data_IF_878968777097
#
_entry.id   IF_878968777097
#
_cell.length_a   1.000
_cell.length_b   1.000
_cell.length_c   1.000
_cell.angle_alpha   90.00
_cell.angle_beta   90.00
_cell.angle_gamma   90.00
#
_symmetry.space_group_name_H-M   'P 1'
#
loop_
_entity.id
_entity.type
_entity.pdbx_description
1 polymer ?
#
# COMPACT_ATOMS: atom_id res chain seq x y z
N UNK A 1 9.44 26.36 6.47
CA UNK A 1 9.29 26.10 8.26
C UNK A 1 9.71 25.25 8.63
N UNK A 2 11.21 25.01 8.76
CA UNK A 2 11.77 23.96 9.81
C UNK A 2 11.12 23.40 11.01
N UNK A 3 10.64 22.54 11.26
CA UNK A 3 10.21 21.94 12.57
C UNK A 3 11.54 21.57 13.64
N UNK A 4 11.27 21.73 14.52
CA UNK A 4 11.96 21.64 15.22
C UNK A 4 13.03 19.86 16.07
N UNK A 5 12.62 19.28 15.14
CA UNK A 5 13.21 17.91 15.65
C UNK A 5 14.05 17.49 16.10
N UNK A 6 13.77 17.25 17.78
CA UNK A 6 14.70 16.38 18.44
C UNK A 6 15.14 15.30 18.16
N UNK A 7 15.79 15.16 17.15
CA UNK A 7 16.49 13.61 15.89
C UNK A 7 17.19 12.56 16.90
N UNK A 8 16.76 11.43 16.79
CA UNK A 8 17.61 10.63 17.79
C UNK A 8 18.90 10.34 16.84
N UNK A 9 20.00 10.84 17.48
CA UNK A 9 21.29 10.92 16.35
C UNK A 9 21.03 9.93 15.51
N UNK A 10 21.08 10.35 14.37
CA UNK A 10 21.35 9.52 12.92
C UNK A 10 23.01 9.16 13.15
N UNK A 11 22.98 7.95 12.91
CA UNK A 11 24.54 7.63 12.84
C UNK A 11 25.41 8.36 11.62
N UNK A 12 26.28 8.79 12.07
CA UNK A 12 27.13 9.87 11.01
C UNK A 12 27.33 9.08 9.83
N UNK A 13 27.25 7.13 9.72
CA UNK A 13 27.22 6.46 8.83
C UNK A 13 26.17 6.38 7.74
N UNK A 14 25.03 6.73 8.22
CA UNK A 14 23.54 6.61 7.81
C UNK A 14 23.48 7.82 7.22
N UNK A 15 24.00 9.12 7.96
CA UNK A 15 23.60 10.10 7.18
C UNK A 15 23.85 10.45 5.55
N UNK A 16 24.33 9.87 4.80
CA UNK A 16 24.84 9.79 3.30
C UNK A 16 24.02 9.10 2.72
N UNK A 17 23.48 8.09 3.26
CA UNK A 17 22.35 7.17 2.95
C UNK A 17 20.72 7.99 3.21
N UNK A 18 20.45 8.70 4.15
CA UNK A 18 19.32 9.50 4.08
C UNK A 18 19.44 10.99 3.33
N UNK A 19 20.35 11.26 2.77
CA UNK A 19 20.84 12.61 2.16
C UNK A 19 20.06 11.68 0.45
N UNK A 20 21.02 11.00 0.35
CA UNK A 20 20.43 10.14 -0.94
C UNK A 20 18.91 9.74 -1.31
N UNK A 21 18.21 9.50 -0.43
CA UNK A 21 16.85 8.41 -0.09
C UNK A 21 15.52 9.96 -0.26
N UNK A 22 16.45 10.90 0.61
CA UNK A 22 15.54 12.25 0.85
C UNK A 22 15.53 12.73 -0.93
N UNK A 23 16.83 12.83 -1.53
CA UNK A 23 17.02 13.62 -3.06
C UNK A 23 15.79 12.60 -3.79
N UNK A 24 16.05 11.06 -3.58
CA UNK A 24 15.35 10.15 -4.58
C UNK A 24 13.71 10.66 -4.51
N UNK A 25 13.51 10.57 -3.05
CA UNK A 25 11.97 10.70 -2.58
C UNK A 25 11.38 12.48 -3.41
N UNK A 26 12.01 12.92 -3.19
CA UNK A 26 11.96 14.32 -3.83
C UNK A 26 11.36 14.06 -5.38
N UNK A 27 12.48 13.57 -5.89
CA UNK A 27 12.25 12.90 -7.61
C UNK A 27 10.88 12.34 -7.99
N UNK A 28 10.83 11.18 -6.85
CA UNK A 28 9.42 10.45 -7.11
C UNK A 28 7.91 11.61 -6.99
N UNK A 29 8.11 12.11 -5.67
CA UNK A 29 7.05 13.01 -5.89
C UNK A 29 6.88 14.23 -6.77
N UNK A 30 8.24 14.74 -7.53
CA UNK A 30 7.94 15.42 -8.51
C UNK A 30 7.61 15.17 -9.77
N UNK A 31 7.43 13.87 -10.12
CA UNK A 31 7.41 12.83 -11.06
C UNK A 31 5.66 12.42 -11.15
N UNK A 32 5.22 12.33 -9.45
CA UNK A 32 4.09 11.97 -9.19
C UNK A 32 3.49 13.16 -9.71
N UNK A 33 3.86 14.54 -9.65
CA UNK A 33 2.82 15.86 -9.51
C UNK A 33 2.95 16.46 -10.84
N UNK A 34 4.09 15.93 -11.92
CA UNK A 34 4.15 16.20 -12.88
C UNK A 34 2.50 15.51 -13.95
N UNK A 35 1.76 16.39 -13.72
CA UNK A 35 0.36 16.54 -14.74
C UNK A 35 0.10 16.43 -16.07
N UNK A 36 1.55 17.24 -16.57
CA UNK A 36 1.69 17.54 -17.73
C UNK A 36 2.31 16.34 -19.05
N UNK A 37 2.64 15.49 -18.09
CA UNK A 37 3.47 13.76 -19.24
C UNK A 37 2.96 12.90 -18.34
N UNK A 38 2.67 12.03 -19.63
CA UNK A 38 2.94 10.52 -19.43
C UNK A 38 3.42 9.99 -18.49
N UNK A 39 3.52 9.38 -17.48
CA UNK A 39 5.02 8.93 -16.79
C UNK A 39 4.80 7.54 -16.77
N UNK A 40 6.37 7.05 -18.07
CA UNK A 40 6.81 6.00 -18.44
C UNK A 40 7.75 4.66 -17.72
N UNK A 41 7.58 3.92 -17.56
CA UNK A 41 8.80 2.43 -17.21
C UNK A 41 9.93 3.22 -16.86
N UNK A 42 10.70 4.10 -17.75
CA UNK A 42 12.24 4.27 -17.90
C UNK A 42 12.03 5.64 -16.80
N UNK A 43 10.83 5.99 -16.64
CA UNK A 43 11.03 7.44 -15.90
C UNK A 43 11.22 6.86 -14.03
N UNK A 44 10.72 5.45 -13.75
CA UNK A 44 10.67 4.93 -12.39
C UNK A 44 11.33 4.34 -12.19
N UNK A 45 12.22 3.44 -13.05
CA UNK A 45 12.84 2.18 -12.36
C UNK A 45 14.36 2.76 -12.34
N UNK A 46 14.81 3.51 -12.62
CA UNK A 46 16.06 4.41 -12.08
C UNK A 46 16.32 5.02 -10.43
N UNK A 47 15.10 4.97 -10.64
CA UNK A 47 14.38 5.60 -9.01
C UNK A 47 14.32 4.39 -8.28
N UNK A 48 13.72 3.06 -8.27
CA UNK A 48 13.59 2.21 -8.05
C UNK A 48 14.97 1.31 -7.80
N UNK A 49 15.85 1.21 -8.41
CA UNK A 49 17.17 0.71 -8.34
C UNK A 49 18.27 1.46 -7.90
N UNK A 50 18.09 2.99 -7.14
CA UNK A 50 18.56 3.85 -6.59
C UNK A 50 18.00 3.72 -4.83
N UNK A 51 16.71 3.45 -4.89
CA UNK A 51 16.45 3.34 -3.79
C UNK A 51 16.79 1.72 -2.87
N UNK A 52 17.25 0.98 -4.13
CA UNK A 52 17.47 -0.61 -3.75
C UNK A 52 18.72 -0.58 -3.25
N UNK A 53 19.90 0.64 -4.12
CA UNK A 53 21.36 0.61 -3.94
C UNK A 53 21.29 0.72 -2.43
N UNK A 54 20.22 1.59 -2.22
CA UNK A 54 21.01 2.64 -0.94
C UNK A 54 20.24 1.77 0.31
N UNK A 55 19.27 0.68 0.08
CA UNK A 55 18.84 -0.77 1.42
C UNK A 55 19.93 -1.39 1.36
N UNK A 56 20.90 -1.90 0.25
CA UNK A 56 21.68 -2.61 0.18
C UNK A 56 23.12 -2.21 1.44
N UNK A 57 23.73 -0.79 0.93
CA UNK A 57 23.95 -0.20 1.76
C UNK A 57 23.83 0.16 3.34
N UNK A 58 22.48 0.35 3.53
CA UNK A 58 22.20 0.81 4.38
C UNK A 58 22.26 -0.90 5.54
N UNK A 59 22.04 -2.05 4.83
CA UNK A 59 22.16 -3.11 5.43
C UNK A 59 23.53 -3.58 5.95
N UNK A 60 24.57 -3.13 4.67
CA UNK A 60 25.61 -3.58 4.98
C UNK A 60 26.25 -2.46 6.27
N UNK A 61 25.63 -1.50 6.45
CA UNK A 61 25.68 -0.45 7.83
C UNK A 61 25.60 -1.31 9.02
N UNK A 62 23.96 -1.33 8.83
CA UNK A 62 23.58 -1.97 9.92
C UNK A 62 23.60 -3.63 10.91
N UNK A 63 24.52 -4.45 9.54
CA UNK A 63 25.05 -5.67 9.97
C UNK A 63 26.37 -5.50 10.84
N UNK A 64 27.46 -4.53 10.37
CA UNK A 64 28.18 -4.36 10.76
C UNK A 64 27.79 -3.69 12.54
N UNK A 65 27.34 -3.68 13.11
CA UNK A 65 27.13 -2.80 14.00
C UNK A 65 26.11 -3.97 15.30
N UNK A 66 26.00 -4.86 15.41
CA UNK A 66 25.29 -5.88 16.22
C UNK A 66 23.93 -5.01 16.76
N UNK A 67 23.85 -3.82 16.16
CA UNK A 67 22.25 -3.04 16.42
C UNK A 67 21.36 -4.10 16.86
N UNK A 68 21.14 -4.07 18.29
CA UNK A 68 19.76 -4.70 18.72
C UNK A 68 18.46 -4.26 17.32
N UNK A 69 17.53 -5.49 16.80
CA UNK A 69 16.36 -5.41 15.87
C UNK A 69 15.32 -4.98 17.26
N UNK A 70 15.47 -3.96 17.88
CA UNK A 70 14.73 -3.33 19.17
C UNK A 70 14.16 -2.09 18.59
N UNK A 71 15.49 -0.99 18.62
CA UNK A 71 15.48 -0.06 18.19
C UNK A 71 14.28 0.60 17.25
N UNK A 72 13.54 1.98 17.66
CA UNK A 72 12.54 2.36 17.24
C UNK A 72 12.71 3.00 15.83
N UNK A 73 11.97 2.96 14.69
CA UNK A 73 11.65 3.14 13.11
C UNK A 73 12.73 4.83 13.55
N UNK A 74 14.00 4.51 12.73
CA UNK A 74 14.77 5.75 12.35
C UNK A 74 14.35 7.37 11.56
N UNK A 75 14.24 8.14 11.17
CA UNK A 75 14.12 9.62 10.66
C UNK A 75 14.53 8.41 8.77
N UNK A 76 15.40 7.61 8.73
CA UNK A 76 15.92 7.25 7.78
C UNK A 76 15.12 5.98 7.41
N UNK A 77 14.09 5.48 8.04
CA UNK A 77 13.29 4.35 7.78
C UNK A 77 11.79 4.49 7.24
N UNK A 78 11.36 5.96 7.61
CA UNK A 78 10.05 6.54 7.08
C UNK A 78 10.75 7.02 5.82
N UNK A 79 11.64 7.82 5.64
CA UNK A 79 12.02 8.42 3.94
C UNK A 79 12.01 7.17 3.29
N UNK A 80 12.78 6.11 4.00
CA UNK A 80 12.90 5.10 2.70
C UNK A 80 11.18 4.13 2.64
N UNK A 81 10.42 3.96 3.75
CA UNK A 81 9.26 3.51 3.63
C UNK A 81 7.97 4.59 2.84
N UNK A 82 8.35 5.56 2.49
CA UNK A 82 8.01 6.74 1.97
C UNK A 82 8.22 6.61 0.19
N UNK A 83 9.17 6.80 0.47
CA UNK A 83 10.07 6.18 -1.17
C UNK A 83 9.48 5.01 -1.90
N UNK A 84 9.23 3.28 -1.26
CA UNK A 84 8.96 2.30 -1.47
C UNK A 84 7.40 2.89 -2.18
N UNK A 85 6.46 3.38 -1.14
CA UNK A 85 4.79 3.65 -1.14
C UNK A 85 4.85 4.33 -2.71
N UNK A 86 5.63 5.24 -2.36
CA UNK A 86 5.66 5.88 -3.89
C UNK A 86 5.98 5.91 -5.17
N UNK A 87 7.28 4.32 -4.97
CA UNK A 87 7.21 3.53 -6.07
C UNK A 87 6.12 2.67 -6.71
N UNK A 88 5.62 2.18 -5.86
CA UNK A 88 4.83 1.20 -5.64
C UNK A 88 3.32 1.93 -6.21
N UNK A 89 3.05 3.36 -6.14
CA UNK A 89 2.12 4.16 -6.71
C UNK A 89 2.09 4.49 -8.29
N UNK A 90 3.76 4.37 -7.98
CA UNK A 90 4.14 4.67 -9.78
C UNK A 90 4.34 3.37 -10.50
N UNK A 91 4.04 2.45 -10.15
CA UNK A 91 4.45 1.05 -11.04
C UNK A 91 2.62 0.64 -10.88
N UNK A 92 1.96 1.01 -10.48
CA UNK A 92 0.62 0.95 -10.25
C UNK A 92 0.10 1.56 -11.68
N UNK A 93 0.36 3.20 -11.72
CA UNK A 93 0.11 3.73 -12.72
C UNK A 93 1.00 3.97 -14.25
N UNK A 94 2.03 2.62 -13.91
CA UNK A 94 2.68 2.37 -15.00
C UNK A 94 2.12 1.35 -15.67
N UNK A 95 1.28 -0.20 -15.13
CA UNK A 95 0.85 -0.96 -15.14
C UNK A 95 1.79 -2.21 -14.29
N UNK A 96 2.62 -2.02 -13.73
CA UNK A 96 3.44 -3.15 -13.76
C UNK A 96 2.92 -3.20 -11.97
N UNK A 97 1.24 -4.70 -12.08
CA UNK A 97 0.84 -4.58 -11.12
C UNK A 97 1.49 -5.77 -10.02
N UNK A 98 2.17 -7.14 -11.08
CA UNK A 98 2.69 -7.89 -10.68
C UNK A 98 4.51 -8.10 -9.61
N UNK A 99 4.43 -6.56 -9.73
CA UNK A 99 5.72 -6.49 -8.59
C UNK A 99 5.57 -6.23 -7.56
N UNK A 100 6.04 -7.54 -7.16
CA UNK A 100 5.86 -7.37 -5.07
C UNK A 100 6.39 -6.09 -4.92
N UNK A 101 5.63 -5.34 -3.96
CA UNK A 101 6.50 -4.29 -2.96
C UNK A 101 7.77 -5.23 -2.30
N UNK A 102 9.31 -4.29 -2.55
CA UNK A 102 10.02 -4.92 -2.03
C UNK A 102 9.98 -5.07 -0.49
N UNK A 103 8.94 -4.63 0.17
CA UNK A 103 8.80 -4.31 1.55
C UNK A 103 8.42 -5.86 2.43
N UNK A 104 8.09 -6.79 1.45
CA UNK A 104 8.58 -8.03 2.03
C UNK A 104 9.53 -8.71 2.47
N UNK A 105 10.65 -8.15 1.40
CA UNK A 105 12.06 -9.02 1.75
C UNK A 105 13.28 -8.59 2.51
N UNK A 106 12.72 -7.01 3.42
CA UNK A 106 13.26 -6.53 3.85
C UNK A 106 13.75 -6.54 5.56
N UNK A 107 13.25 -7.52 6.35
CA UNK A 107 13.07 -7.94 7.85
C UNK A 107 13.78 -9.01 7.79
N UNK A 108 13.88 -10.24 7.03
CA UNK A 108 14.21 -11.37 7.70
C UNK A 108 16.04 -11.65 7.02
N UNK A 109 16.59 -12.43 8.21
CA UNK A 109 17.31 -13.22 7.38
C UNK A 109 16.54 -14.31 7.02
N UNK A 110 17.32 -14.95 5.88
CA UNK A 110 16.53 -16.01 5.59
C UNK A 110 15.82 -17.12 6.62
N UNK A 111 14.89 -17.06 6.37
CA UNK A 111 14.01 -17.48 7.33
C UNK A 111 14.45 -19.20 6.69
N UNK A 112 14.73 -20.35 7.52
CA UNK A 112 13.97 -21.34 7.35
C UNK A 112 12.73 -21.75 6.40
N UNK A 113 12.23 -22.30 5.68
CA UNK A 113 10.92 -22.21 5.39
C UNK A 113 10.37 -22.87 6.11
N UNK A 114 10.78 -23.79 6.70
CA UNK A 114 9.90 -24.00 7.89
C UNK A 114 9.19 -23.20 8.99
N UNK A 115 10.14 -21.89 9.39
CA UNK A 115 9.75 -20.71 10.12
C UNK A 115 8.81 -20.11 9.66
N UNK A 116 8.94 -20.09 8.21
CA UNK A 116 7.71 -18.99 7.47
C UNK A 116 6.52 -19.09 8.56
N UNK A 117 5.65 -20.57 7.94
CA UNK A 117 4.69 -21.06 9.25
C UNK A 117 4.48 -20.68 10.40
N UNK A 118 5.45 -20.87 11.06
CA UNK A 118 5.41 -20.15 12.50
C UNK A 118 5.59 -18.53 12.44
N UNK A 119 5.80 -18.28 11.73
CA UNK A 119 6.26 -16.71 11.55
C UNK A 119 4.69 -16.14 11.19
N UNK A 120 3.95 -16.52 9.97
CA UNK A 120 3.02 -16.04 9.71
C UNK A 120 1.87 -16.31 10.82
N UNK A 121 1.80 -17.72 11.37
CA UNK A 121 0.86 -17.98 12.48
C UNK A 121 0.98 -17.06 13.76
N UNK A 122 2.28 -16.36 13.90
CA UNK A 122 2.41 -15.60 14.84
C UNK A 122 1.82 -14.13 14.48
N UNK A 123 2.31 -13.55 13.72
CA UNK A 123 1.76 -12.42 12.75
C UNK A 123 0.09 -12.10 12.54
N UNK A 124 -0.57 -13.12 12.67
CA UNK A 124 -2.23 -13.75 12.51
C UNK A 124 -2.55 -13.38 14.08
N UNK A 125 -1.93 -14.28 14.57
CA UNK A 125 -2.40 -14.14 15.98
C UNK A 125 -2.19 -12.79 16.91
N UNK A 126 -1.26 -12.05 16.57
CA UNK A 126 -0.55 -10.72 16.75
C UNK A 126 -1.85 -9.79 16.61
N UNK A 127 -2.11 -9.87 14.79
CA UNK A 127 -3.12 -9.15 14.48
C UNK A 127 -4.61 -9.44 15.50
N UNK A 128 -5.31 -10.97 15.54
CA UNK A 128 -6.02 -11.31 16.06
C UNK A 128 -6.60 -10.26 17.43
N UNK A 129 -5.61 -10.61 18.20
CA UNK A 129 -5.34 -10.24 19.68
C UNK A 129 -5.55 -9.07 19.68
N UNK A 130 -4.68 -7.74 19.17
CA UNK A 130 -5.02 -6.55 19.02
C UNK A 130 -6.81 -6.14 17.97
N UNK A 131 -6.99 -6.92 16.90
CA UNK A 131 -8.07 -6.85 16.67
C UNK A 131 -9.29 -6.89 17.55
N UNK A 132 -9.02 -7.79 18.50
CA UNK A 132 -9.85 -7.93 19.73
C UNK A 132 -9.92 -6.94 20.63
N UNK A 133 -9.05 -6.83 21.30
CA UNK A 133 -8.70 -5.51 21.81
C UNK A 133 -9.42 -4.19 21.52
N UNK A 134 -9.30 -4.27 20.31
CA UNK A 134 -10.10 -2.92 19.57
C UNK A 134 -11.65 -2.79 19.90
N UNK A 135 -12.50 -3.96 20.28
CA UNK A 135 -13.81 -4.28 20.01
C UNK A 135 -14.39 -3.73 21.07
N UNK A 136 -15.92 -3.18 20.72
CA UNK A 136 -16.37 -2.71 22.22
C UNK A 136 -16.66 -3.80 23.13
N UNK A 137 -16.80 -4.90 22.16
CA UNK A 137 -17.12 -5.99 23.62
C UNK A 137 -16.63 -7.13 22.33
N UNK A 138 -15.74 -8.11 23.13
CA UNK A 138 -15.29 -9.37 22.69
C UNK A 138 -15.33 -10.70 23.59
N UNK A 139 -15.00 -11.35 23.59
CA UNK A 139 -14.66 -12.42 24.23
C UNK A 139 -13.83 -12.60 25.03
N UNK A 140 -13.42 -12.97 25.90
CA UNK A 140 -12.10 -13.66 26.79
C UNK A 140 -11.69 -14.94 25.96
N UNK A 141 -12.62 -15.71 26.12
CA UNK A 141 -12.36 -17.35 24.74
C UNK A 141 -11.60 -17.03 23.69
N UNK A 142 -11.88 -15.60 22.88
CA UNK A 142 -11.19 -15.71 21.91
C UNK A 142 -9.91 -15.69 21.86
N UNK A 143 -9.46 -14.39 22.84
CA UNK A 143 -8.14 -14.79 23.61
C UNK A 143 -7.64 -16.02 23.93
N UNK A 144 -7.91 -16.59 24.82
CA UNK A 144 -7.78 -17.84 24.88
C UNK A 144 -7.46 -18.96 24.24
N UNK A 145 -8.08 -19.03 23.08
CA UNK A 145 -7.92 -19.85 21.51
C UNK A 145 -7.02 -19.83 21.41
N UNK A 146 -6.78 -18.03 21.10
CA UNK A 146 -5.19 -17.86 20.56
C UNK A 146 -3.94 -18.43 21.20
N UNK A 147 -3.75 -18.37 23.08
CA UNK A 147 -2.86 -18.84 23.45
C UNK A 147 -2.72 -20.48 23.25
N UNK A 148 -3.88 -20.71 22.91
CA UNK A 148 -4.02 -22.81 22.59
C UNK A 148 -2.84 -22.94 21.67
N UNK A 149 -3.36 -21.91 20.49
CA UNK A 149 -2.33 -21.59 19.21
C UNK A 149 -1.07 -21.98 19.86
N UNK A 150 -1.01 -20.74 20.51
CA UNK A 150 0.61 -20.26 21.22
C UNK A 150 1.14 -21.63 21.83
N UNK A 151 0.56 -22.45 22.80
CA UNK A 151 1.15 -23.55 23.24
C UNK A 151 1.21 -24.93 22.34
N UNK A 152 0.71 -24.93 21.14
CA UNK A 152 0.60 -25.58 20.00
C UNK A 152 2.19 -25.55 19.17
N UNK A 153 2.55 -23.84 19.30
CA UNK A 153 3.67 -23.51 18.61
C UNK A 153 5.00 -23.59 19.80
N UNK A 154 4.74 -23.70 20.87
CA UNK A 154 5.82 -23.92 21.96
C UNK A 154 5.98 -25.55 22.26
N UNK A 155 5.14 -26.34 21.78
CA UNK A 155 5.00 -27.75 21.68
C UNK A 155 5.68 -28.10 20.70
N UNK A 156 5.77 -27.60 19.22
CA UNK A 156 7.31 -27.46 18.41
C UNK A 156 8.32 -27.13 18.86
N UNK A 157 9.12 -26.15 19.87
CA UNK A 157 10.02 -26.06 20.21
C UNK A 157 10.91 -27.21 21.03
N UNK A 158 11.65 -27.44 20.80
CA UNK A 158 12.86 -28.35 22.20
C UNK A 158 13.86 -27.21 22.55
N UNK A 159 13.50 -27.43 23.87
CA UNK A 159 14.25 -26.31 24.36
C UNK A 159 14.51 -25.58 24.17
N UNK A 160 13.50 -24.54 23.75
CA UNK A 160 13.33 -23.36 23.25
C UNK A 160 13.43 -23.00 22.11
N UNK A 161 13.81 -23.90 21.41
CA UNK A 161 14.85 -23.59 20.31
C UNK A 161 13.56 -24.38 18.87
N UNK A 162 13.43 -23.52 17.93
CA UNK A 162 12.76 -23.92 16.88
C UNK A 162 14.15 -25.15 16.31
N UNK A 163 13.54 -26.40 15.67
CA UNK A 163 14.63 -27.53 15.03
C UNK A 163 13.83 -27.85 14.13
N UNK A 164 14.67 -28.42 13.10
CA UNK A 164 14.27 -28.75 11.80
C UNK A 164 14.07 -30.35 11.74
N UNK A 165 13.37 -31.18 10.54
CA UNK A 165 13.73 -32.39 10.55
C UNK A 165 14.51 -33.32 10.97
N UNK A 166 15.83 -32.81 10.84
CA UNK A 166 17.19 -33.20 11.13
C UNK A 166 17.23 -32.94 12.23
N UNK A 167 16.56 -32.46 13.33
CA UNK A 167 16.94 -32.05 14.25
C UNK A 167 17.97 -30.83 14.79
N UNK A 168 18.13 -30.00 13.58
CA UNK A 168 19.24 -28.90 13.37
C UNK A 168 18.30 -27.57 13.48
N UNK A 169 19.34 -26.70 14.88
CA UNK A 169 18.62 -25.33 15.18
C UNK A 169 18.45 -24.45 13.64
N UNK A 170 16.85 -24.08 13.41
CA UNK A 170 16.43 -23.31 12.42
C UNK A 170 17.10 -21.91 12.04
N UNK A 171 17.94 -21.37 11.10
CA UNK A 171 18.42 -20.19 11.09
C UNK A 171 17.31 -19.85 11.01
N UNK A 172 17.78 -17.89 11.95
CA UNK A 172 17.03 -17.17 11.77
C UNK A 172 15.42 -16.58 12.60
N UNK A 173 15.83 -18.17 13.65
CA UNK A 173 14.69 -17.94 14.73
C UNK A 173 14.88 -17.23 15.70
N UNK A 174 15.72 -16.08 16.26
CA UNK A 174 15.57 -14.96 17.27
C UNK A 174 14.72 -14.48 17.04
N UNK A 175 14.12 -13.73 15.76
CA UNK A 175 13.00 -13.29 15.11
C UNK A 175 11.85 -13.58 15.52
N UNK A 176 11.64 -15.12 15.37
CA UNK A 176 10.98 -15.45 15.64
C UNK A 176 10.16 -16.02 16.90
N UNK A 177 10.89 -16.54 18.08
CA UNK A 177 11.03 -16.48 19.30
C UNK A 177 10.69 -15.56 19.78
N UNK A 178 11.30 -14.18 19.28
CA UNK A 178 10.93 -12.62 20.23
C UNK A 178 9.52 -12.39 19.69
N UNK A 179 9.41 -12.73 18.87
CA UNK A 179 7.45 -12.30 18.24
C UNK A 179 6.60 -13.74 18.78
N UNK A 180 7.09 -14.72 19.50
CA UNK A 180 6.42 -15.37 20.15
C UNK A 180 5.88 -15.14 21.40
N UNK A 181 7.62 -14.44 21.82
CA UNK A 181 7.14 -14.15 22.94
C UNK A 181 6.24 -13.05 23.47
N UNK A 182 6.73 -12.00 22.29
CA UNK A 182 5.48 -10.70 22.22
C UNK A 182 4.14 -10.74 22.32
N UNK A 183 3.82 -12.13 21.04
CA UNK A 183 2.33 -12.65 20.95
C UNK A 183 2.12 -12.91 22.24
N UNK A 184 2.59 -13.60 23.78
CA UNK A 184 2.56 -14.02 24.43
C UNK A 184 2.08 -12.93 25.68
N UNK A 185 3.40 -12.28 26.00
CA UNK A 185 2.62 -10.98 26.77
C UNK A 185 1.80 -10.48 26.19
N UNK A 186 1.31 -10.07 25.14
CA UNK A 186 0.03 -9.45 24.22
C UNK A 186 -1.04 -10.08 25.27
N UNK A 187 -1.11 -10.96 24.61
CA UNK A 187 -2.25 -11.96 24.81
C UNK A 187 -2.52 -11.68 26.65
N UNK A 188 -1.74 -11.97 27.16
CA UNK A 188 -2.17 -11.95 29.13
C UNK A 188 -2.10 -10.41 29.21
N UNK A 189 -1.58 -9.01 28.93
CA UNK A 189 -2.05 -7.96 28.92
C UNK A 189 -3.71 -7.72 29.03
N UNK A 190 -4.49 -8.12 27.08
CA UNK A 190 -5.76 -7.94 26.55
C UNK A 190 -6.62 -8.93 27.97
N UNK A 191 -6.28 -9.70 28.25
CA UNK A 191 -6.96 -10.75 29.30
C UNK A 191 -6.99 -10.00 30.29
N UNK A 192 -5.80 -9.62 31.31
CA UNK A 192 -5.69 -8.65 32.46
C UNK A 192 -6.55 -7.53 32.79
N UNK A 193 -6.80 -7.04 31.06
CA UNK A 193 -7.76 -5.57 30.82
C UNK A 193 -8.95 -5.95 30.98
N UNK A 194 -9.11 -7.13 30.64
CA UNK A 194 -10.60 -8.02 30.00
C UNK A 194 -11.47 -8.15 31.68
N UNK A 195 -10.47 -8.16 32.42
CA UNK A 195 -10.60 -9.10 34.18
C UNK A 195 -11.03 -7.42 34.70
N UNK A 196 -10.11 -6.46 34.54
CA UNK A 196 -10.26 -5.14 35.02
C UNK A 196 -10.24 -3.87 34.45
N UNK A 197 -10.81 -3.27 33.84
CA UNK A 197 -11.10 -1.95 32.90
C UNK A 197 -10.88 -0.86 33.20
N UNK A 198 -11.01 -0.85 34.88
CA UNK A 198 -10.56 0.62 35.72
C UNK A 198 -9.22 1.03 35.80
N UNK A 199 -8.33 -0.01 35.70
CA UNK A 199 -7.57 -0.23 36.15
C UNK A 199 -6.40 1.01 34.97
N UNK A 200 -7.52 0.98 34.08
CA UNK A 200 -6.47 1.55 32.49
C UNK A 200 -7.77 2.69 31.96
N UNK A 201 -7.10 4.21 31.89
CA UNK A 201 -7.68 4.74 31.16
C UNK A 201 -7.68 5.41 29.78
N UNK A 202 -7.31 4.23 28.74
CA UNK A 202 -7.56 4.52 27.65
C UNK A 202 -8.31 4.30 26.73
N UNK A 203 -9.46 5.44 25.94
CA UNK A 203 -9.77 4.92 25.16
C UNK A 203 -9.98 5.92 23.70
N UNK A 204 -9.16 5.28 23.10
CA UNK A 204 -8.92 5.66 21.62
C UNK A 204 -10.14 5.00 20.93
N UNK A 205 -10.75 6.15 20.46
CA UNK A 205 -11.86 6.00 19.09
C UNK A 205 -11.27 6.66 17.51
N UNK A 206 -10.60 6.17 17.20
CA UNK A 206 -9.72 6.49 15.67
C UNK A 206 -11.00 5.69 14.92
N UNK A 207 -12.29 5.93 14.73
CA UNK A 207 -13.02 5.37 13.64
C UNK A 207 -13.30 5.79 12.61
N UNK A 208 -12.62 6.01 11.45
CA UNK A 208 -13.47 6.73 10.22
C UNK A 208 -14.43 6.19 10.01
N UNK A 209 -15.91 6.68 10.18
CA UNK A 209 -17.42 6.53 9.98
C UNK A 209 -17.10 6.03 8.59
N UNK A 210 -17.49 4.91 8.39
CA UNK A 210 -17.54 4.04 7.14
C UNK A 210 -18.85 4.09 6.97
N UNK A 211 -19.84 4.81 7.21
CA UNK A 211 -21.06 5.59 6.82
C UNK A 211 -20.83 7.14 5.58
N UNK A 212 -19.48 7.33 5.85
CA UNK A 212 -19.20 8.21 4.68
C UNK A 212 -18.19 8.04 3.50
N UNK A 213 -17.71 6.98 3.42
CA UNK A 213 -16.85 6.13 2.75
C UNK A 213 -17.15 6.33 1.37
N UNK A 214 -18.03 5.89 0.74
CA UNK A 214 -18.71 6.28 -0.90
C UNK A 214 -18.97 7.73 -0.89
N UNK A 215 -18.51 8.74 -0.39
CA UNK A 215 -18.52 10.53 -0.65
C UNK A 215 -16.95 10.93 -0.45
N UNK A 216 -16.00 9.99 -0.07
CA UNK A 216 -14.33 10.44 -0.32
C UNK A 216 -13.53 10.98 -1.17
N UNK A 217 -13.37 11.58 -1.62
CA UNK A 217 -12.77 11.98 -2.97
C UNK A 217 -11.05 11.09 -2.38
N UNK A 218 -9.88 11.71 -3.38
CA UNK A 218 -9.03 11.24 -3.32
C UNK A 218 -8.32 12.22 -2.14
N UNK A 219 -8.97 13.57 -2.37
CA UNK A 219 -8.37 14.80 -1.71
C UNK A 219 -8.60 14.87 0.28
N UNK A 220 -10.13 14.49 0.07
CA UNK A 220 -10.32 13.98 1.33
C UNK A 220 -9.33 12.95 2.47
N UNK A 221 -9.12 12.05 1.42
CA UNK A 221 -8.17 11.00 2.46
C UNK A 221 -7.19 11.25 2.57
N UNK A 222 -6.42 12.27 1.61
CA UNK A 222 -4.57 13.01 1.66
C UNK A 222 -4.89 13.82 3.72
N UNK A 223 -6.38 14.21 3.50
CA UNK A 223 -6.28 15.29 4.51
C UNK A 223 -6.83 13.81 6.20
N UNK A 224 -7.08 13.07 5.96
CA UNK A 224 -6.79 11.80 6.98
C UNK A 224 -5.56 11.07 7.14
N UNK A 225 -5.23 11.07 5.82
CA UNK A 225 -3.70 11.07 6.11
C UNK A 225 -2.89 11.99 6.73
N UNK A 226 -2.90 13.19 6.32
CA UNK A 226 -2.08 14.29 7.42
C UNK A 226 -2.37 14.18 8.90
N UNK A 227 -3.72 13.80 9.28
CA UNK A 227 -4.03 13.90 10.52
C UNK A 227 -3.67 12.80 11.26
N UNK A 228 -3.59 11.89 10.43
CA UNK A 228 -2.83 10.75 10.68
C UNK A 228 -1.42 10.21 11.04
N UNK A 229 -0.92 11.04 10.32
CA UNK A 229 0.77 11.44 10.06
C UNK A 229 1.23 12.60 11.79
N UNK A 230 0.11 13.61 11.88
CA UNK A 230 0.85 13.86 12.92
C UNK A 230 0.11 13.26 14.62
N UNK A 231 -0.65 12.33 14.26
CA UNK A 231 -1.09 11.38 15.32
C UNK A 231 0.58 10.52 15.75
N UNK A 232 0.48 9.80 14.68
CA UNK A 232 2.34 9.02 14.48
C UNK A 232 2.93 9.78 14.71
N UNK A 233 3.70 11.10 14.59
CA UNK A 233 4.57 12.47 14.72
C UNK A 233 4.83 12.99 16.37
N UNK A 234 3.62 12.49 16.93
CA UNK A 234 3.88 12.89 18.42
C UNK A 234 4.57 12.11 19.19
N UNK A 235 4.98 10.84 18.60
CA UNK A 235 5.86 9.88 19.19
C UNK A 235 7.00 10.27 19.92
N UNK A 236 7.68 10.55 21.32
CA UNK A 236 8.92 10.92 21.51
C UNK A 236 9.56 9.36 21.96
N UNK A 237 10.99 9.57 21.35
CA UNK A 237 11.99 8.60 20.65
C UNK A 237 11.15 7.29 20.74
N UNK A 238 10.31 7.83 19.68
CA UNK A 238 9.33 6.10 19.84
C UNK A 238 8.06 5.68 20.34
N UNK A 239 7.48 6.44 21.65
CA UNK A 239 6.55 6.49 22.52
C UNK A 239 5.74 7.53 22.75
N UNK A 240 4.37 7.50 22.34
CA UNK A 240 3.42 8.14 23.01
C UNK A 240 3.73 8.25 24.21
N UNK A 241 3.53 9.57 25.06
CA UNK A 241 3.08 10.04 25.97
C UNK A 241 1.97 9.85 26.63
N UNK A 242 2.11 9.73 28.15
CA UNK A 242 0.96 9.53 29.18
C UNK A 242 0.39 11.12 29.58
N UNK A 243 -0.66 11.62 30.02
CA UNK A 243 -0.54 13.05 30.46
C UNK A 243 0.17 13.04 31.58
N UNK A 244 1.23 12.63 32.33
CA UNK A 244 2.61 13.11 32.95
C UNK A 244 3.22 13.08 31.97
N UNK A 245 3.88 13.14 30.62
CA UNK A 245 4.66 13.63 30.08
C UNK A 245 6.01 11.88 30.04
N UNK A 246 5.19 10.78 30.52
CA UNK A 246 6.00 9.47 30.45
C UNK A 246 5.45 8.51 29.54
N UNK A 247 6.35 7.96 28.99
CA UNK A 247 5.94 6.74 27.80
C UNK A 247 5.00 5.94 28.62
N UNK A 248 3.75 6.22 27.92
CA UNK A 248 2.35 5.55 27.69
C UNK A 248 2.61 4.39 28.29
N UNK A 249 1.86 3.41 28.77
CA UNK A 249 2.20 1.95 29.25
C UNK A 249 1.85 1.24 27.99
N UNK A 250 2.58 0.03 28.04
CA UNK A 250 2.64 -1.34 27.08
C UNK A 250 1.34 -1.66 26.24
N UNK A 251 0.10 -1.04 26.91
CA UNK A 251 -1.07 -1.87 26.21
C UNK A 251 -1.39 -0.61 25.21
N UNK A 252 -1.72 0.77 25.52
CA UNK A 252 -1.79 2.14 25.66
C UNK A 252 -0.81 2.44 24.09
N UNK A 253 0.50 2.38 23.75
CA UNK A 253 1.36 2.44 22.67
C UNK A 253 1.26 1.08 22.18
N UNK A 254 1.02 -0.30 22.23
CA UNK A 254 0.63 -1.32 21.68
C UNK A 254 -1.22 -1.10 20.28
N UNK A 255 -1.66 -0.70 21.45
CA UNK A 255 -3.27 -0.40 20.84
C UNK A 255 -2.83 0.85 19.88
N UNK A 256 -2.83 2.22 19.95
CA UNK A 256 -2.26 2.92 19.32
C UNK A 256 -1.59 2.95 17.86
N UNK A 257 -0.25 2.06 18.13
CA UNK A 257 0.46 1.70 16.69
C UNK A 257 -0.60 0.62 16.07
N UNK A 258 -1.31 -0.16 16.71
CA UNK A 258 -2.21 -1.03 16.24
C UNK A 258 -3.08 -0.54 15.34
N UNK A 259 -3.51 0.84 16.01
CA UNK A 259 -4.96 1.45 15.40
C UNK A 259 -4.50 2.47 14.35
N UNK A 260 -3.42 3.13 14.28
CA UNK A 260 -2.74 3.89 13.35
C UNK A 260 -2.20 3.00 11.80
N UNK A 261 -1.22 1.67 12.39
CA UNK A 261 -1.26 1.17 10.80
C UNK A 261 -2.27 0.37 10.39
N UNK A 262 -3.83 0.01 11.08
CA UNK A 262 -4.90 -0.25 10.44
C UNK A 262 -5.41 1.00 9.47
N UNK A 263 -5.58 2.51 10.44
CA UNK A 263 -5.91 3.38 9.82
C UNK A 263 -5.49 3.77 8.32
N UNK A 264 -4.07 3.79 8.41
CA UNK A 264 -2.89 3.40 6.99
C UNK A 264 -3.41 2.83 6.14
N UNK A 265 -3.58 1.28 6.82
CA UNK A 265 -4.21 0.28 6.06
C UNK A 265 -5.48 0.43 4.93
N UNK A 266 -6.59 1.41 5.79
CA UNK A 266 -7.70 1.72 5.54
C UNK A 266 -7.39 2.46 4.08
N UNK A 267 -6.92 3.84 4.61
CA UNK A 267 -6.31 4.74 3.66
C UNK A 267 -5.95 4.20 2.29
N UNK A 268 -5.07 3.89 2.45
CA UNK A 268 -4.62 2.92 1.05
C UNK A 268 -5.76 1.80 0.32
N UNK A 269 -6.06 1.06 1.11
CA UNK A 269 -7.47 0.56 0.01
C UNK A 269 -8.51 1.05 -0.01
N UNK A 270 -8.96 2.61 0.36
CA UNK A 270 -9.72 3.36 -0.33
C UNK A 270 -9.31 4.18 -1.13
N UNK A 271 -7.78 4.21 -1.28
CA UNK A 271 -6.86 4.99 -2.32
C UNK A 271 -7.17 4.33 -3.40
N UNK A 272 -6.69 3.17 -3.20
CA UNK A 272 -6.82 2.12 -4.72
C UNK A 272 -8.08 1.89 -5.39
N UNK A 273 -9.15 1.98 -3.70
CA UNK A 273 -10.49 1.93 -4.65
C UNK A 273 -11.20 2.96 -4.93
N UNK A 274 -10.70 4.36 -4.76
CA UNK A 274 -11.49 5.55 -5.35
C UNK A 274 -11.59 5.49 -6.80
N UNK A 275 -12.34 5.51 -7.22
CA UNK A 275 -12.75 6.04 -8.55
C UNK A 275 -11.42 6.62 -9.26
N UNK A 276 -10.91 6.20 -10.60
CA UNK A 276 -9.50 7.23 -10.82
C UNK A 276 -9.78 8.68 -11.53
N UNK A 277 -11.27 9.07 -11.55
CA UNK A 277 -12.00 9.97 -12.37
C UNK A 277 -13.16 10.76 -11.26
N UNK A 278 -12.74 11.84 -11.22
CA UNK A 278 -13.58 12.82 -10.60
C UNK A 278 -15.24 13.11 -10.78
N UNK A 279 -16.12 12.99 -9.98
CA UNK A 279 -17.47 13.27 -10.58
C UNK A 279 -18.04 13.63 -11.58
N UNK A 280 -17.43 14.88 -11.72
CA UNK A 280 -17.78 15.33 -13.27
C UNK A 280 -17.61 15.12 -14.13
N UNK A 281 -16.81 14.07 -14.24
CA UNK A 281 -16.18 13.64 -15.06
C UNK A 281 -16.65 11.73 -15.43
N UNK A 282 -17.08 11.45 -14.44
CA UNK A 282 -17.96 10.57 -14.56
C UNK A 282 -18.61 9.74 -15.60
N UNK A 283 -19.65 10.44 -15.75
CA UNK A 283 -20.96 10.64 -17.05
C UNK A 283 -20.03 10.05 -18.42
N UNK A 284 -18.74 10.94 -18.34
CA UNK A 284 -17.93 10.48 -19.51
C UNK A 284 -17.20 9.38 -19.39
N UNK A 285 -16.62 9.31 -18.45
CA UNK A 285 -15.84 7.83 -18.18
C UNK A 285 -16.78 6.58 -18.21
N UNK A 286 -17.95 6.84 -17.87
CA UNK A 286 -19.03 5.23 -17.78
C UNK A 286 -19.46 5.30 -19.22
N UNK A 287 -19.95 6.37 -20.26
CA UNK A 287 -19.79 6.26 -21.55
C UNK A 287 -18.73 5.75 -21.90
N UNK A 288 -17.18 6.17 -22.13
CA UNK A 288 -16.49 5.31 -22.72
C UNK A 288 -15.74 3.82 -22.12
N UNK A 289 -16.40 3.24 -20.51
CA UNK A 289 -16.25 2.02 -20.20
C UNK A 289 -17.30 1.24 -20.94
N UNK A 290 -18.56 1.47 -21.55
CA UNK A 290 -19.26 1.19 -21.86
C UNK A 290 -19.14 0.79 -23.29
N UNK A 291 -18.65 1.87 -24.08
CA UNK A 291 -18.04 1.88 -25.75
C UNK A 291 -16.64 0.76 -25.24
N UNK A 292 -15.80 0.30 -24.73
CA UNK A 292 -14.71 -0.05 -24.92
C UNK A 292 -15.35 -1.64 -24.42
N UNK A 293 -16.22 -1.84 -23.73
CA UNK A 293 -17.26 -3.33 -23.42
C UNK A 293 -17.63 -3.87 -25.07
N UNK A 294 -18.70 -2.90 -25.95
CA UNK A 294 -18.92 -2.99 -27.08
C UNK A 294 -18.39 -3.64 -27.99
N UNK A 295 -16.68 -2.35 -27.76
CA UNK A 295 -15.78 -2.70 -29.10
C UNK A 295 -15.38 -3.95 -28.90
N UNK A 296 -15.02 -4.43 -27.37
CA UNK A 296 -14.27 -5.85 -27.23
C UNK A 296 -15.15 -7.25 -27.53
N UNK A 297 -16.78 -7.15 -27.40
CA UNK A 297 -17.20 -7.81 -27.35
C UNK A 297 -17.61 -8.22 -28.75
N UNK A 298 -17.73 -6.86 -29.84
CA UNK A 298 -17.67 -6.75 -31.28
C UNK A 298 -16.21 -7.62 -31.68
N UNK A 299 -15.16 -7.24 -31.19
CA UNK A 299 -13.99 -8.39 -31.30
C UNK A 299 -14.05 -9.77 -30.98
N UNK A 300 -14.38 -9.98 -29.91
CA UNK A 300 -14.81 -11.29 -29.77
C UNK A 300 -15.89 -12.52 -30.16
N UNK A 301 -16.56 -11.84 -30.76
CA UNK A 301 -17.67 -12.28 -31.38
C UNK A 301 -17.36 -12.21 -33.35
N UNK A 302 -15.95 -12.29 -33.53
CA UNK A 302 -15.06 -12.63 -34.66
C UNK A 302 -15.04 -11.04 -35.69
N UNK A 303 -15.34 -9.85 -35.11
CA UNK A 303 -14.96 -8.60 -35.78
C UNK A 303 -16.49 -8.07 -36.48
N UNK A 304 -16.49 -7.36 -37.26
CA UNK A 304 -17.17 -6.37 -38.15
C UNK A 304 -17.36 -7.19 -39.47
N UNK A 305 -18.63 -7.60 -40.08
CA UNK A 305 -18.37 -7.91 -41.44
C UNK A 305 -18.28 -6.66 -42.75
N UNK A 306 -18.73 -5.33 -42.59
CA UNK A 306 -18.19 -4.22 -43.44
C UNK A 306 -17.64 -2.71 -42.28
N UNK A 307 -16.77 -1.93 -42.75
CA UNK A 307 -16.47 -0.93 -42.05
C UNK A 307 -17.85 0.58 -41.73
N UNK A 308 -18.65 0.11 -42.37
CA UNK A 308 -19.60 1.08 -41.43
C UNK A 308 -20.32 0.79 -40.63
N UNK A 309 -20.31 -0.82 -40.01
CA UNK A 309 -20.87 -1.16 -38.55
C UNK A 309 -19.98 -0.56 -37.44
N UNK A 310 -18.75 0.03 -37.80
CA UNK A 310 -18.42 0.79 -36.79
C UNK A 310 -18.54 2.36 -36.73
N UNK A 311 -19.16 3.05 -37.55
CA UNK A 311 -20.10 4.42 -37.71
C UNK A 311 -20.68 4.88 -36.38
N UNK A 312 -21.21 3.70 -35.42
CA UNK A 312 -21.91 4.12 -34.31
C UNK A 312 -20.86 4.97 -33.36
N UNK A 313 -20.11 3.48 -32.95
CA UNK A 313 -19.07 3.72 -32.24
C UNK A 313 -17.74 4.57 -32.60
N UNK A 314 -17.24 5.30 -34.27
CA UNK A 314 -16.34 6.19 -34.33
C UNK A 314 -17.30 7.45 -33.95
N UNK A 315 -18.95 7.75 -34.14
CA UNK A 315 -19.49 9.03 -34.11
C UNK A 315 -19.30 9.18 -33.05
N UNK A 316 -19.85 8.19 -31.39
CA UNK A 316 -19.93 8.58 -30.08
C UNK A 316 -19.03 9.07 -29.38
N UNK A 317 -17.28 8.27 -30.51
CA UNK A 317 -16.08 8.10 -29.75
C UNK A 317 -15.95 10.11 -30.29
N UNK A 318 -16.07 10.26 -31.72
CA UNK A 318 -16.00 11.84 -31.71
C UNK A 318 -16.66 12.81 -31.32
N UNK A 319 -18.04 12.59 -30.14
CA UNK A 319 -18.63 13.29 -30.12
C UNK A 319 -18.36 13.52 -28.23
N UNK A 320 -17.61 12.47 -28.04
CA UNK A 320 -16.62 12.75 -26.19
C UNK A 320 -15.48 13.59 -27.22
N UNK A 321 -15.01 13.18 -28.16
CA UNK A 321 -13.91 14.24 -28.15
C UNK A 321 -13.77 15.27 -28.33
N UNK A 322 -14.77 15.70 -28.74
CA UNK A 322 -15.15 17.42 -29.07
C UNK A 322 -16.07 17.61 -28.16
N UNK A 323 -15.78 17.30 -26.76
CA UNK A 323 -16.23 17.89 -25.65
C UNK A 323 -14.79 18.55 -24.93
N UNK A 324 -13.67 17.87 -25.47
CA UNK A 324 -12.32 18.69 -24.77
C UNK A 324 -12.01 19.59 -25.57
N UNK A 325 -10.91 20.73 -24.85
CA UNK A 325 -10.26 21.59 -25.65
C UNK A 325 -9.12 21.53 -25.53
N UNK A 326 -8.10 21.97 -26.48
CA UNK A 326 -6.63 21.66 -26.52
C UNK A 326 -6.49 19.90 -25.96
N UNK A 327 -6.97 19.09 -26.15
CA UNK A 327 -6.97 17.53 -25.35
C UNK A 327 -7.03 17.58 -24.50
N UNK A 328 -7.86 18.29 -23.26
CA UNK A 328 -8.59 18.60 -22.46
C UNK A 328 -9.91 18.72 -21.79
N UNK A 329 -10.74 17.94 -20.84
CA UNK A 329 -11.51 17.94 -20.45
C UNK A 329 -11.95 19.53 -19.58
N UNK A 330 -12.48 20.43 -19.44
CA UNK A 330 -12.56 21.69 -18.65
C UNK A 330 -14.20 21.57 -18.08
N UNK A 331 -14.02 21.82 -16.66
CA UNK A 331 -15.35 22.30 -15.57
C UNK A 331 -15.11 23.68 -15.42
N UNK A 332 -16.16 24.30 -15.85
CA UNK A 332 -15.72 25.97 -16.24
C UNK A 332 -14.52 26.13 -16.67
N UNK A 333 -13.61 26.60 -15.64
CA UNK A 333 -12.46 27.22 -16.25
C UNK A 333 -11.22 25.90 -15.44
N UNK A 334 -11.63 24.90 -14.39
CA UNK A 334 -10.68 24.23 -13.89
C UNK A 334 -10.52 22.96 -14.75
N UNK A 335 -9.31 22.14 -14.72
CA UNK A 335 -9.33 20.94 -14.57
C UNK A 335 -9.69 19.65 -14.41
N UNK A 336 -10.36 19.37 -14.49
CA UNK A 336 -10.68 18.35 -13.46
C UNK A 336 -9.72 16.82 -13.22
N UNK A 337 -9.86 16.44 -11.97
CA UNK A 337 -9.27 15.40 -11.51
C UNK A 337 -9.22 14.03 -12.06
N UNK A 338 -8.66 13.23 -12.68
CA UNK A 338 -8.66 11.94 -13.25
C UNK A 338 -8.89 11.86 -14.94
N UNK A 339 -8.56 13.33 -15.56
CA UNK A 339 -8.89 13.39 -17.04
C UNK A 339 -7.78 12.15 -17.65
N UNK A 340 -6.42 11.76 -16.79
CA UNK A 340 -5.80 11.12 -17.69
C UNK A 340 -6.72 9.42 -17.81
N UNK A 341 -6.92 9.25 -16.91
CA UNK A 341 -7.75 8.08 -16.88
C UNK A 341 -8.99 8.09 -17.92
N UNK A 342 -9.12 9.07 -18.07
CA UNK A 342 -10.57 9.08 -19.23
C UNK A 342 -10.08 9.12 -20.47
N UNK A 343 -8.78 10.16 -20.73
CA UNK A 343 -8.01 10.60 -21.92
C UNK A 343 -7.45 9.23 -22.42
N UNK A 344 -6.96 8.04 -21.09
CA UNK A 344 -6.22 6.88 -21.81
C UNK A 344 -7.36 6.00 -22.24
N UNK A 345 -8.06 5.71 -21.92
CA UNK A 345 -9.85 5.21 -21.71
C UNK A 345 -10.79 5.45 -23.47
N UNK A 346 -10.60 6.75 -23.76
CA UNK A 346 -10.60 7.45 -24.97
C UNK A 346 -9.99 6.58 -26.13
N UNK A 347 -8.45 7.08 -25.93
CA UNK A 347 -7.98 6.44 -26.71
C UNK A 347 -7.51 5.19 -26.60
N UNK A 348 -7.96 4.23 -26.25
CA UNK A 348 -7.72 2.97 -25.72
C UNK A 348 -9.08 2.25 -27.10
N UNK A 349 -10.34 3.25 -26.47
CA UNK A 349 -11.03 2.99 -27.27
C UNK A 349 -11.53 3.38 -29.47
N UNK A 350 -10.67 4.13 -29.42
CA UNK A 350 -10.16 4.40 -30.69
C UNK A 350 -9.22 3.50 -31.47
N UNK A 351 -8.11 2.97 -30.66
CA UNK A 351 -7.26 2.00 -31.11
C UNK A 351 -7.96 0.48 -31.17
N UNK A 352 -8.73 0.38 -30.47
CA UNK A 352 -10.09 -0.71 -30.74
C UNK A 352 -10.92 -0.80 -31.73
N UNK A 353 -11.41 0.30 -31.83
CA UNK A 353 -12.21 0.90 -33.45
C UNK A 353 -11.40 1.16 -34.59
N UNK A 354 -10.04 1.36 -34.67
CA UNK A 354 -9.30 1.65 -35.37
C UNK A 354 -8.42 -0.43 -35.98
N UNK A 355 -8.54 -1.18 -34.86
CA UNK A 355 -8.04 -2.30 -34.94
C UNK A 355 -9.21 -3.36 -35.87
N UNK A 356 -10.18 -2.91 -35.65
CA UNK A 356 -11.68 -3.85 -35.99
C UNK A 356 -11.66 -3.39 -37.27
N UNK A 357 -11.71 -1.98 -37.75
CA UNK A 357 -11.52 -1.55 -38.89
C UNK A 357 -10.61 -2.32 -39.88
N UNK A 358 -9.18 -1.92 -39.25
CA UNK A 358 -8.19 -2.73 -40.16
C UNK A 358 -8.57 -4.18 -39.95
N UNK A 359 -8.93 -4.92 -39.94
CA UNK A 359 -9.25 -6.84 -40.09
C UNK A 359 -10.13 -6.84 -41.28
N UNK A 360 -11.13 -5.57 -41.53
CA UNK A 360 -11.66 -5.89 -42.29
C UNK A 360 -11.54 -5.28 -43.38
N UNK A 361 -10.80 -4.27 -43.88
CA UNK A 361 -9.72 -4.16 -45.16
C UNK A 361 -8.27 -5.14 -45.46
N UNK A 362 -8.15 -6.13 -44.34
CA UNK A 362 -7.41 -7.20 -44.94
C UNK A 362 -8.17 -8.73 -45.30
N UNK A 363 -9.43 -8.72 -44.85
CA UNK A 363 -10.40 -10.00 -44.89
C UNK A 363 -10.66 -9.54 -46.59
N UNK A 364 -10.88 -8.05 -47.39
CA UNK A 364 -11.14 -7.85 -48.01
C UNK A 364 -9.93 -7.90 -49.28
N UNK A 365 -8.99 -7.31 -48.99
CA UNK A 365 -7.56 -7.98 -49.91
C UNK A 365 -7.34 -9.32 -50.09
N UNK A 366 -7.32 -10.41 -48.81
CA UNK A 366 -7.49 -11.57 -49.26
C UNK A 366 -8.36 -12.23 -50.10
N UNK A 367 -9.69 -12.12 -49.92
CA UNK A 367 -10.59 -11.92 -50.77
C UNK A 367 -10.84 -12.18 -52.37
N UNK A 368 -9.89 -10.93 -52.57
CA UNK A 368 -9.55 -10.11 -54.07
C UNK A 368 -8.13 -10.83 -54.71
N UNK A 369 -7.28 -11.42 -53.84
CA UNK A 369 -5.90 -11.89 -54.16
C UNK A 369 -6.08 -13.53 -54.79
N UNK A 370 -7.31 -14.15 -54.39
CA UNK A 370 -7.77 -15.47 -54.64
C UNK A 370 -8.57 -16.00 -55.90
N UNK A 371 -9.20 -14.37 -55.98
CA UNK A 371 -9.91 -14.66 -57.61
C UNK A 371 -8.97 -14.15 -58.77
#
# INVERSE_FOLDING_TARGET
MDSPAVLVPLDPREQPILDRLLRTRDALLLLKQDKSSYIKSRDVLPLYEEVIGQVETLNAVRKSQERDRRMPHTRLDYVLDDCFQLISLLFLTVGRNNEAPATLRKGLEPLSPELVKFHETLVSILRSTSAANTRSKFSSSEVSELQERLKEIQNNMKDGNFVGSDGQILGGQEAVKSLYERCWRWTEIVLERYTDPTSYSFKAKAKIPTEKAWSLRETDLFHFQRKLDRIDEARVNGNFLDATNQPADLHAQRTLLYLIRRSYAYIYALLIASEPVSEALLPIYNQLQTLRRCLLEVKDSGGVSNSRELYPYSMKLNSIDNMRIDGKFYIGNDIPEGQGSVNSLLAECYELAYDLRAAVVDEDKEDRGEE
#
